data_IF_527624293230
#
_entry.id   IF_527624293230
#
_cell.length_a   1.000
_cell.length_b   1.000
_cell.length_c   1.000
_cell.angle_alpha   90.00
_cell.angle_beta   90.00
_cell.angle_gamma   90.00
#
_symmetry.space_group_name_H-M   'P 1'
#
loop_
_entity.id
_entity.type
_entity.pdbx_description
1 polymer ?
#
# COMPACT_ATOMS: atom_id res chain seq x y z
N UNK A 1 -32.57 -21.17 -1.74
CA UNK A 1 -32.27 -20.47 -2.35
C UNK A 1 -33.29 -20.26 -3.64
N UNK A 2 -33.78 -21.39 -3.84
CA UNK A 2 -34.57 -21.05 -5.09
C UNK A 2 -36.24 -20.75 -5.42
N UNK A 3 -36.34 -19.88 -4.09
CA UNK A 3 -37.44 -18.89 -3.85
C UNK A 3 -36.74 -17.27 -4.36
N UNK A 4 -35.63 -17.11 -4.17
CA UNK A 4 -35.35 -16.04 -4.84
C UNK A 4 -34.93 -15.79 -5.71
N UNK A 5 -35.62 -14.49 -6.42
CA UNK A 5 -35.05 -13.87 -7.78
C UNK A 5 -34.65 -12.38 -7.80
N UNK A 6 -33.89 -12.00 -8.87
CA UNK A 6 -33.50 -11.13 -9.31
C UNK A 6 -34.58 -9.90 -9.73
N UNK A 7 -34.25 -8.37 -9.57
CA UNK A 7 -35.60 -7.92 -10.44
C UNK A 7 -36.04 -7.96 -11.68
N UNK A 8 -35.45 -8.49 -12.42
CA UNK A 8 -36.16 -8.98 -13.20
C UNK A 8 -36.90 -10.09 -13.39
N UNK A 9 -37.40 -10.82 -12.17
CA UNK A 9 -37.97 -12.13 -12.41
C UNK A 9 -37.21 -13.16 -12.47
N UNK A 10 -35.45 -13.57 -12.51
CA UNK A 10 -34.79 -14.12 -13.11
C UNK A 10 -34.16 -15.17 -11.43
N UNK A 11 -34.41 -16.39 -11.73
CA UNK A 11 -34.05 -17.47 -10.81
C UNK A 11 -32.91 -17.27 -10.06
N UNK A 12 -32.02 -17.11 -8.99
CA UNK A 12 -31.02 -17.01 -8.16
C UNK A 12 -30.59 -18.48 -7.68
N UNK A 13 -29.63 -18.86 -7.32
CA UNK A 13 -28.37 -18.12 -7.83
C UNK A 13 -28.09 -18.81 -9.70
N UNK A 14 -27.46 -17.55 -10.02
CA UNK A 14 -26.97 -17.55 -11.57
C UNK A 14 -25.76 -18.72 -11.55
N UNK A 15 -25.38 -18.93 -11.16
CA UNK A 15 -23.98 -19.77 -11.06
C UNK A 15 -24.37 -21.29 -10.50
N UNK A 16 -24.69 -22.38 -11.07
CA UNK A 16 -24.51 -23.45 -10.40
C UNK A 16 -23.34 -24.36 -9.94
N UNK A 17 -21.91 -23.82 -10.17
CA UNK A 17 -21.08 -24.54 -9.55
C UNK A 17 -19.96 -23.41 -9.34
N UNK A 18 -19.19 -23.79 -7.93
CA UNK A 18 -18.26 -23.10 -8.19
C UNK A 18 -16.99 -23.76 -7.55
N UNK A 19 -15.40 -23.67 -8.56
CA UNK A 19 -14.41 -24.47 -8.72
C UNK A 19 -13.58 -23.63 -7.84
N UNK A 20 -13.02 -23.87 -6.43
CA UNK A 20 -11.85 -23.15 -6.25
C UNK A 20 -10.55 -24.06 -6.36
N UNK A 21 -9.49 -23.82 -6.85
CA UNK A 21 -8.61 -24.11 -6.95
C UNK A 21 -7.59 -23.99 -5.96
N UNK A 22 -6.99 -24.21 -5.22
CA UNK A 22 -5.79 -24.41 -4.14
C UNK A 22 -4.09 -24.82 -4.50
N UNK A 23 -3.60 -23.40 -4.62
CA UNK A 23 -2.22 -23.31 -5.17
C UNK A 23 -1.56 -22.57 -4.25
N UNK A 24 0.42 -22.98 -4.23
CA UNK A 24 0.63 -21.70 -3.73
C UNK A 24 0.79 -20.46 -4.71
N UNK A 25 0.64 -19.24 -3.42
CA UNK A 25 0.69 -18.09 -4.10
C UNK A 25 1.50 -17.31 -4.81
N UNK A 26 2.14 -18.05 -5.28
CA UNK A 26 3.34 -18.15 -6.21
C UNK A 26 2.69 -18.13 -7.89
N UNK A 27 2.01 -18.89 -7.80
CA UNK A 27 1.22 -19.55 -9.38
C UNK A 27 -0.25 -19.17 -9.46
N UNK A 28 -1.05 -18.18 -8.40
CA UNK A 28 -1.90 -17.27 -8.80
C UNK A 28 -1.82 -16.46 -9.92
N UNK A 29 -0.75 -15.61 -9.62
CA UNK A 29 -1.19 -14.33 -11.11
C UNK A 29 -0.57 -15.16 -12.35
N UNK A 30 0.32 -16.37 -12.26
CA UNK A 30 0.57 -17.35 -13.48
C UNK A 30 -0.59 -17.37 -13.96
N UNK A 31 -1.56 -18.33 -12.90
CA UNK A 31 -2.64 -19.49 -13.60
C UNK A 31 -3.83 -18.35 -13.64
N UNK A 32 -3.88 -17.09 -13.12
CA UNK A 32 -4.81 -16.02 -13.65
C UNK A 32 -4.55 -15.33 -15.01
N UNK A 33 -3.09 -14.86 -15.01
CA UNK A 33 -2.47 -14.67 -16.57
C UNK A 33 -2.64 -15.58 -17.56
N UNK A 34 -2.87 -16.97 -17.61
CA UNK A 34 -2.96 -17.79 -18.41
C UNK A 34 -4.70 -18.12 -18.56
N UNK A 35 -5.45 -17.72 -17.96
CA UNK A 35 -7.22 -17.64 -18.61
C UNK A 35 -7.56 -19.11 -17.68
N UNK A 36 -7.26 -20.19 -16.81
CA UNK A 36 -7.14 -20.98 -15.89
C UNK A 36 -8.41 -20.51 -15.04
N UNK A 37 -8.82 -19.30 -14.72
CA UNK A 37 -9.91 -18.72 -14.14
C UNK A 37 -11.04 -17.32 -14.62
N UNK A 38 -11.66 -17.71 -14.04
CA UNK A 38 -13.01 -17.31 -14.69
C UNK A 38 -13.18 -15.63 -13.75
N UNK A 39 -12.84 -15.91 -12.55
CA UNK A 39 -12.68 -14.80 -11.58
C UNK A 39 -11.36 -15.03 -10.29
N UNK A 40 -10.33 -13.64 -10.47
CA UNK A 40 -9.67 -14.25 -9.19
C UNK A 40 -8.85 -12.61 -8.66
N UNK A 41 -9.10 -11.98 -7.43
CA UNK A 41 -9.32 -11.17 -6.35
C UNK A 41 -8.08 -11.33 -5.48
N UNK A 42 -8.20 -12.41 -5.35
CA UNK A 42 -6.68 -12.86 -4.35
C UNK A 42 -5.84 -12.91 -4.34
N UNK A 43 -4.36 -12.57 -3.99
CA UNK A 43 -3.48 -13.63 -4.30
C UNK A 43 -2.44 -12.36 -6.09
N UNK A 44 -3.76 -11.34 -5.75
CA UNK A 44 -2.73 -10.87 -7.11
C UNK A 44 -2.40 -9.06 -6.16
N UNK A 45 -1.45 -8.98 -6.56
CA UNK A 45 -0.66 -7.99 -6.10
C UNK A 45 -0.38 -6.94 -7.56
N UNK A 46 0.18 -5.36 -7.24
CA UNK A 46 -0.27 -4.30 -8.51
C UNK A 46 1.66 -5.01 -9.22
N UNK A 47 2.17 -5.19 -8.57
CA UNK A 47 3.35 -6.09 -9.46
C UNK A 47 3.32 -7.14 -10.08
N UNK A 48 2.00 -7.43 -10.03
CA UNK A 48 1.57 -8.56 -11.48
C UNK A 48 0.77 -7.81 -12.28
N UNK A 49 0.44 -6.17 -12.61
CA UNK A 49 -0.21 -5.88 -13.29
C UNK A 49 0.28 -5.89 -14.75
N UNK A 50 1.51 -5.86 -14.90
CA UNK A 50 2.18 -5.88 -16.56
C UNK A 50 1.87 -6.66 -17.15
N UNK A 51 1.84 -7.75 -16.42
CA UNK A 51 1.92 -9.11 -16.40
C UNK A 51 0.33 -9.58 -17.01
N UNK A 52 -0.63 -9.46 -16.22
CA UNK A 52 -1.84 -9.43 -16.50
C UNK A 52 -2.36 -8.67 -17.63
N UNK A 53 -2.06 -7.14 -17.85
CA UNK A 53 -2.23 -6.74 -19.01
C UNK A 53 -1.84 -7.35 -20.46
N UNK A 54 -0.50 -7.69 -20.34
CA UNK A 54 -0.17 -8.50 -21.83
C UNK A 54 -1.04 -9.51 -21.95
N UNK A 55 -1.69 -10.28 -21.07
CA UNK A 55 -2.00 -11.52 -21.25
C UNK A 55 -3.21 -11.34 -21.54
N UNK A 56 -4.60 -10.35 -21.64
CA UNK A 56 -5.87 -9.83 -21.62
C UNK A 56 -5.97 -10.58 -22.34
N UNK A 57 -5.57 -9.73 -23.89
CA UNK A 57 -5.85 -10.33 -25.52
C UNK A 57 -5.88 -11.85 -25.48
N UNK A 58 -4.66 -12.17 -24.95
CA UNK A 58 -4.31 -13.72 -25.55
C UNK A 58 -5.42 -14.80 -25.06
N UNK A 59 -5.98 -14.56 -24.03
CA UNK A 59 -6.86 -15.42 -23.08
C UNK A 59 -7.95 -14.82 -22.50
N UNK A 60 -8.70 -13.97 -23.51
CA UNK A 60 -10.25 -13.31 -22.76
C UNK A 60 -10.62 -12.48 -21.75
N UNK A 61 -9.43 -12.30 -20.86
CA UNK A 61 -10.13 -11.63 -19.77
C UNK A 61 -9.44 -10.05 -19.76
N UNK A 62 -9.96 -9.45 -18.41
CA UNK A 62 -9.82 -7.81 -18.48
C UNK A 62 -9.13 -7.76 -17.01
N UNK A 63 -8.49 -7.36 -16.72
CA UNK A 63 -7.47 -6.90 -15.41
C UNK A 63 -8.37 -5.33 -14.90
N UNK A 64 -8.88 -5.18 -13.95
CA UNK A 64 -9.57 -4.69 -13.48
C UNK A 64 -8.53 -4.01 -11.89
N UNK A 65 -8.04 -2.84 -12.24
CA UNK A 65 -7.61 -2.01 -10.75
C UNK A 65 -9.37 -1.14 -9.66
N UNK A 66 -9.48 -2.25 -8.50
CA UNK A 66 -10.05 -1.74 -7.76
C UNK A 66 -9.43 -0.81 -6.51
N UNK A 67 -10.24 0.15 -6.23
CA UNK A 67 -9.79 1.10 -5.20
C UNK A 67 -9.86 0.53 -3.68
N UNK A 68 -9.33 0.47 -2.94
CA UNK A 68 -8.71 -0.23 -1.98
C UNK A 68 -9.53 1.37 -1.04
N UNK A 69 -10.11 0.98 0.43
CA UNK A 69 -10.38 1.21 1.43
C UNK A 69 -9.68 1.64 2.43
N UNK A 70 -8.16 1.91 2.17
CA UNK A 70 -7.05 1.72 2.93
C UNK A 70 -6.31 3.20 2.58
N UNK A 71 -5.93 4.17 3.69
CA UNK A 71 -5.50 5.36 3.56
C UNK A 71 -4.17 5.55 3.24
N UNK A 72 -3.41 4.41 3.47
CA UNK A 72 -1.94 4.00 2.91
C UNK A 72 -1.84 2.83 2.44
N UNK A 73 -0.79 2.56 1.76
CA UNK A 73 -0.46 1.05 1.05
C UNK A 73 0.72 0.36 2.15
N UNK A 74 1.65 1.94 2.20
CA UNK A 74 2.74 1.23 3.02
C UNK A 74 2.40 2.11 4.39
N UNK A 75 2.89 1.64 5.76
CA UNK A 75 3.13 2.99 6.99
C UNK A 75 4.01 2.50 7.25
N UNK A 76 4.80 3.14 8.43
CA UNK A 76 5.77 2.60 8.86
C UNK A 76 5.22 2.97 10.77
N UNK A 77 5.22 2.05 11.52
CA UNK A 77 4.58 2.50 12.60
C UNK A 77 5.83 2.43 14.02
N UNK A 78 6.74 3.05 14.42
CA UNK A 78 7.57 2.97 15.22
C UNK A 78 6.57 2.48 16.66
N UNK A 79 7.63 1.41 17.04
CA UNK A 79 7.28 1.12 18.55
C UNK A 79 7.32 1.98 19.33
N UNK A 80 6.04 2.55 20.02
CA UNK A 80 6.01 3.36 21.44
C UNK A 80 6.35 2.70 22.36
N UNK A 81 6.15 1.74 22.75
CA UNK A 81 6.43 1.00 23.94
C UNK A 81 7.28 0.09 23.60
N UNK A 82 8.33 0.12 22.93
CA UNK A 82 10.05 -0.14 22.95
C UNK A 82 10.56 -0.77 24.06
N UNK A 83 11.24 -1.68 24.70
CA UNK A 83 11.69 -2.13 25.51
C UNK A 83 12.78 -1.18 26.03
N UNK A 84 13.84 -1.18 25.35
CA UNK A 84 14.90 -0.13 25.76
C UNK A 84 14.27 1.10 25.55
N UNK A 85 14.51 2.17 26.78
CA UNK A 85 14.22 3.69 27.04
C UNK A 85 14.67 4.75 26.16
N UNK A 86 15.96 4.35 26.09
CA UNK A 86 16.28 5.35 25.22
C UNK A 86 15.52 5.29 23.51
N UNK A 87 15.26 4.32 23.20
CA UNK A 87 14.82 4.15 21.71
C UNK A 87 13.09 4.07 22.11
N UNK A 88 12.62 3.88 23.31
CA UNK A 88 11.25 4.78 23.43
C UNK A 88 11.13 5.70 23.28
N UNK A 89 11.98 6.65 24.09
CA UNK A 89 11.74 8.27 24.20
C UNK A 89 11.88 8.35 22.89
N UNK A 90 12.96 8.02 21.77
CA UNK A 90 12.86 8.66 20.65
C UNK A 90 11.81 8.57 19.93
N UNK A 91 11.56 6.93 19.70
CA UNK A 91 10.10 6.58 19.19
C UNK A 91 8.84 7.82 19.25
N UNK A 92 8.76 8.06 20.47
CA UNK A 92 7.65 8.49 21.27
C UNK A 92 7.92 10.40 21.05
N UNK A 93 9.13 10.88 20.04
CA UNK A 93 9.44 12.13 20.25
C UNK A 93 8.70 12.28 18.65
N UNK A 94 7.90 13.56 18.57
CA UNK A 94 7.30 13.76 17.50
C UNK A 94 7.20 14.36 16.32
N UNK A 95 9.10 14.83 16.53
CA UNK A 95 9.76 15.24 15.48
C UNK A 95 10.85 14.28 15.05
N UNK A 96 11.38 13.30 15.86
CA UNK A 96 11.92 12.33 15.14
C UNK A 96 10.85 11.52 14.39
N UNK A 97 9.69 11.56 14.23
CA UNK A 97 8.89 10.39 13.31
C UNK A 97 8.83 11.50 12.03
N UNK A 98 8.15 12.75 12.14
CA UNK A 98 8.26 13.91 11.26
C UNK A 98 9.97 14.03 10.03
N UNK A 99 11.09 13.70 10.86
CA UNK A 99 11.34 13.28 10.64
C UNK A 99 12.25 12.21 9.18
N UNK A 100 11.33 11.21 9.83
CA UNK A 100 11.13 10.08 9.61
C UNK A 100 10.74 10.45 7.82
N UNK A 101 9.89 10.91 8.43
CA UNK A 101 8.22 10.95 7.12
C UNK A 101 8.78 11.91 6.16
N UNK A 102 9.54 13.20 6.15
CA UNK A 102 10.35 13.88 5.03
C UNK A 102 11.46 13.27 4.61
N UNK A 103 11.76 12.56 5.11
CA UNK A 103 13.31 11.56 4.65
C UNK A 103 12.83 10.17 3.14
N UNK A 104 11.71 9.88 3.07
CA UNK A 104 10.72 8.82 2.50
C UNK A 104 10.90 9.88 1.03
N UNK A 105 11.34 9.29 0.11
CA UNK A 105 10.85 9.56 -1.45
C UNK A 105 9.92 9.08 -1.80
N UNK A 106 8.65 9.62 -1.60
CA UNK A 106 7.74 9.22 -2.24
C UNK A 106 6.98 9.32 -3.72
N UNK A 107 7.96 10.17 -4.40
CA UNK A 107 7.73 10.41 -5.45
C UNK A 107 8.59 8.82 -6.41
N UNK A 108 9.87 8.60 -6.15
CA UNK A 108 10.47 7.47 -6.34
C UNK A 108 10.00 6.38 -6.46
N UNK A 109 9.06 6.12 -5.00
CA UNK A 109 8.25 4.97 -4.53
C UNK A 109 7.23 4.91 -5.42
N UNK A 110 6.73 5.82 -5.65
CA UNK A 110 5.39 5.97 -6.88
C UNK A 110 5.56 5.62 -7.85
N UNK A 111 6.82 6.02 -8.51
CA UNK A 111 7.17 5.79 -10.20
C UNK A 111 7.71 4.38 -9.84
N UNK A 112 8.82 3.85 -9.09
CA UNK A 112 9.21 2.66 -9.18
C UNK A 112 8.13 1.61 -8.86
N UNK A 113 7.27 1.29 -8.00
CA UNK A 113 6.60 0.32 -7.99
C UNK A 113 4.62 0.36 -8.08
N UNK A 114 4.56 2.06 -8.53
CA UNK A 114 3.09 2.19 -8.84
C UNK A 114 3.00 2.56 -10.13
N UNK A 115 4.53 2.92 -11.09
CA UNK A 115 3.94 3.61 -12.38
C UNK A 115 3.27 5.17 -12.57
N UNK A 116 3.57 5.84 -11.83
CA UNK A 116 2.82 7.23 -10.98
C UNK A 116 1.65 7.07 -10.85
N UNK A 117 0.72 5.64 -10.22
CA UNK A 117 -0.75 5.96 -10.40
C UNK A 117 -1.21 5.69 -8.89
N UNK A 118 -0.40 6.13 -8.02
CA UNK A 118 -0.26 6.19 -6.47
C UNK A 118 -0.47 7.78 -6.16
N UNK A 119 -0.50 7.86 -5.34
CA UNK A 119 -0.94 9.29 -4.58
C UNK A 119 0.07 9.21 -3.50
N UNK A 120 1.00 10.57 -2.98
CA UNK A 120 2.26 10.70 -2.35
C UNK A 120 1.63 11.51 -1.42
N UNK A 121 1.18 11.16 -0.45
CA UNK A 121 0.51 11.46 0.54
C UNK A 121 0.69 10.44 2.26
N UNK A 122 0.77 11.23 3.49
CA UNK A 122 0.50 10.30 4.46
C UNK A 122 -0.75 9.70 4.52
N UNK A 123 -0.45 8.49 5.87
CA UNK A 123 -2.09 7.87 5.71
C UNK A 123 -2.62 8.66 6.02
N UNK A 124 -4.40 8.41 5.23
CA UNK A 124 -5.52 9.31 5.71
C UNK A 124 -6.00 8.61 5.01
N UNK A 125 -7.44 9.27 5.78
CA UNK A 125 -8.91 8.74 4.94
C UNK A 125 -8.69 9.19 3.68
N UNK A 126 -10.00 8.35 2.73
CA UNK A 126 -9.94 8.39 1.30
C UNK A 126 -10.64 10.01 1.24
N UNK A 127 -10.62 10.83 0.11
CA UNK A 127 -10.77 11.82 -0.30
C UNK A 127 -12.09 11.97 -0.29
N UNK A 128 -12.77 10.85 -0.83
CA UNK A 128 -14.36 10.78 -0.55
C UNK A 128 -15.14 10.96 0.44
N UNK A 129 -14.45 10.64 1.83
CA UNK A 129 -14.85 10.89 2.83
C UNK A 129 -14.92 12.09 3.63
N UNK A 130 -15.78 12.47 4.31
CA UNK A 130 -16.40 13.81 4.64
C UNK A 130 -15.42 14.23 5.84
N UNK A 131 -14.79 13.59 6.25
CA UNK A 131 -13.44 13.58 7.35
C UNK A 131 -11.96 13.74 6.74
N UNK A 132 -12.07 14.10 4.79
CA UNK A 132 -11.00 14.12 4.30
C UNK A 132 -10.46 15.64 4.79
N UNK A 133 -8.67 15.87 5.34
CA UNK A 133 -8.84 17.34 4.78
C UNK A 133 -7.28 16.88 4.04
N UNK A 134 -7.19 17.71 3.23
CA UNK A 134 -5.88 17.86 2.71
C UNK A 134 -5.15 18.30 3.26
N UNK A 135 -4.89 18.91 4.12
CA UNK A 135 -3.67 19.83 4.91
C UNK A 135 -2.99 18.60 6.00
N UNK A 136 -4.01 17.71 6.35
CA UNK A 136 -3.48 16.53 7.50
C UNK A 136 -2.93 15.47 6.27
N UNK A 137 -3.70 15.30 5.12
CA UNK A 137 -3.01 14.40 4.01
C UNK A 137 -1.39 14.55 3.45
N UNK A 138 -1.78 15.85 3.44
CA UNK A 138 0.05 16.49 2.91
C UNK A 138 1.30 17.02 3.85
N UNK A 139 0.87 16.82 4.91
CA UNK A 139 1.43 17.26 6.24
C UNK A 139 2.74 16.64 6.36
N UNK A 140 4.23 16.97 6.14
CA UNK A 140 5.25 16.03 6.24
C UNK A 140 5.02 15.21 5.67
N UNK A 141 4.66 15.20 4.23
CA UNK A 141 4.63 14.18 3.38
C UNK A 141 6.25 14.64 2.32
N UNK A 142 6.11 15.67 1.73
CA UNK A 142 7.02 15.86 1.05
C UNK A 142 8.36 15.32 1.09
N UNK A 143 9.53 15.28 0.32
CA UNK A 143 10.56 14.87 0.51
C UNK A 143 11.91 16.25 0.64
N UNK A 144 12.19 15.76 1.93
CA UNK A 144 13.24 17.16 1.93
C UNK A 144 14.53 16.52 3.33
N UNK A 145 15.37 15.69 2.62
CA UNK A 145 16.78 15.20 3.07
C UNK A 145 17.56 16.53 4.00
N UNK A 146 17.45 17.39 3.94
CA UNK A 146 18.25 18.68 4.61
C UNK A 146 17.71 19.17 5.68
N UNK A 147 15.96 19.21 5.71
CA UNK A 147 15.79 19.38 6.60
C UNK A 147 15.40 18.18 7.48
N UNK A 148 14.98 16.82 7.19
CA UNK A 148 14.81 15.65 7.85
C UNK A 148 16.25 15.43 8.74
N UNK A 149 17.45 15.37 7.86
CA UNK A 149 18.83 15.71 9.04
C UNK A 149 19.09 16.61 9.92
N UNK A 150 18.44 17.78 9.65
CA UNK A 150 18.43 18.84 10.89
C UNK A 150 17.58 18.28 11.88
N UNK A 151 16.53 17.97 11.91
CA UNK A 151 15.79 17.67 13.05
C UNK A 151 16.26 16.60 13.79
N UNK A 152 16.93 15.55 13.04
CA UNK A 152 17.44 14.25 13.83
C UNK A 152 19.10 14.86 14.44
N UNK A 153 19.59 15.86 13.90
CA UNK A 153 20.68 16.56 14.56
C UNK A 153 20.30 17.47 15.79
N UNK A 154 19.32 17.94 15.76
CA UNK A 154 18.44 19.06 16.64
C UNK A 154 17.96 17.62 18.18
N UNK A 155 18.33 16.54 17.82
CA UNK A 155 17.67 15.67 18.43
C UNK A 155 18.75 15.11 19.47
N UNK A 156 19.87 15.34 18.67
CA UNK A 156 21.07 15.11 19.29
C UNK A 156 21.80 13.48 18.55
N UNK A 157 21.34 13.04 17.90
CA UNK A 157 21.50 11.79 16.58
C UNK A 157 22.85 12.46 15.71
N UNK A 158 23.98 13.26 16.25
CA UNK A 158 24.88 13.82 15.45
C UNK A 158 25.78 12.76 15.30
N UNK A 159 26.40 11.87 15.84
CA UNK A 159 27.08 10.59 16.02
C UNK A 159 27.24 9.49 14.14
N UNK A 160 27.70 9.44 13.79
CA UNK A 160 27.72 8.40 13.03
C UNK A 160 29.06 7.37 13.12
N UNK A 161 28.16 6.04 12.80
CA UNK A 161 29.74 5.47 12.17
C UNK A 161 30.51 5.68 11.12
N UNK A 162 31.60 4.51 10.94
CA UNK A 162 32.27 4.46 9.91
C UNK A 162 31.48 4.46 8.32
N UNK A 163 30.45 3.59 8.49
CA UNK A 163 29.34 3.32 7.27
C UNK A 163 28.25 4.66 7.11
N UNK A 164 28.42 6.07 7.84
CA UNK A 164 27.56 6.80 7.79
C UNK A 164 26.03 6.78 8.42
N UNK A 165 25.62 5.28 9.20
CA UNK A 165 24.45 5.38 10.14
C UNK A 165 24.77 6.09 11.23
N UNK A 166 23.78 6.57 11.77
CA UNK A 166 23.58 7.91 12.84
C UNK A 166 23.50 6.96 13.88
N UNK A 167 24.09 6.75 15.18
CA UNK A 167 24.19 6.43 16.50
C UNK A 167 23.10 7.51 17.30
N UNK A 168 22.60 6.47 18.18
CA UNK A 168 21.87 6.88 19.29
C UNK A 168 22.95 7.27 20.59
#
# INVERSE_FOLDING_TARGET
YYHRVDMNGRQLPYINDVKVNVTSSKLIPIKAGSGETDLQSRGLNFTNYTLLKKSEKKFGYSTKLWRTAKGARWAIYPNLNFRDMEWQKLFRNVNFRRALSIAIDRHEINQVFYYGLARETNNSVLRESPLFDEKFANRWSQFDLNTANQMLDDLGLVKRNSKGFRLL
#
